data_IF_076281964652
#
_entry.id   IF_076281964652
#
_cell.length_a   1.000
_cell.length_b   1.000
_cell.length_c   1.000
_cell.angle_alpha   90.00
_cell.angle_beta   90.00
_cell.angle_gamma   90.00
#
_symmetry.space_group_name_H-M   'P 1'
#
loop_
_entity.id
_entity.type
_entity.pdbx_description
1 polymer ?
#
# COMPACT_ATOMS: atom_id res chain seq x y z
N UNK A 1 20.94 -1.44 -22.67
CA UNK A 1 20.58 0.03 -23.44
C UNK A 1 22.47 -0.30 -24.37
N UNK A 2 22.70 0.03 -25.08
CA UNK A 2 23.92 -0.38 -25.86
C UNK A 2 24.51 1.37 -25.22
N UNK A 3 23.68 2.23 -25.71
CA UNK A 3 23.80 3.96 -25.53
C UNK A 3 24.60 3.97 -24.17
N UNK A 4 24.15 3.43 -22.98
CA UNK A 4 24.81 3.65 -21.80
C UNK A 4 26.27 3.41 -21.09
N UNK A 5 26.49 2.36 -22.75
CA UNK A 5 28.13 1.27 -21.80
C UNK A 5 29.15 1.98 -21.50
N UNK A 6 29.36 3.83 -22.25
CA UNK A 6 30.62 4.55 -21.69
C UNK A 6 30.61 5.43 -20.53
N UNK A 7 29.39 5.14 -19.93
CA UNK A 7 28.55 6.00 -18.72
C UNK A 7 29.40 5.58 -17.48
N UNK A 8 29.21 6.16 -16.61
CA UNK A 8 30.17 5.88 -15.05
C UNK A 8 28.55 5.67 -14.00
N UNK A 9 28.64 4.94 -13.40
CA UNK A 9 27.39 4.96 -12.50
C UNK A 9 27.54 5.80 -11.49
N UNK A 10 26.76 6.57 -11.54
CA UNK A 10 27.07 7.60 -10.28
C UNK A 10 26.37 7.03 -9.15
N UNK A 11 25.90 6.34 -8.78
CA UNK A 11 25.05 6.12 -7.15
C UNK A 11 24.46 4.55 -7.30
N UNK A 12 24.83 3.74 -6.35
CA UNK A 12 23.65 2.31 -6.32
C UNK A 12 23.09 2.55 -5.01
N UNK A 13 21.35 1.87 -4.81
CA UNK A 13 20.97 1.73 -3.60
C UNK A 13 19.86 1.11 -3.39
N UNK A 14 19.41 0.65 -2.38
CA UNK A 14 18.52 -0.21 -2.34
C UNK A 14 17.34 -0.06 -1.03
N UNK A 15 16.36 -0.40 -1.42
CA UNK A 15 15.23 -0.04 -0.61
C UNK A 15 14.53 -1.10 -0.16
N UNK A 16 13.22 -1.21 0.66
CA UNK A 16 12.81 -2.20 1.05
C UNK A 16 11.04 -1.89 0.53
N UNK A 17 10.87 -2.79 0.56
CA UNK A 17 9.34 -2.83 -0.23
C UNK A 17 8.27 -3.34 0.29
N UNK A 18 6.94 -2.98 1.03
CA UNK A 18 5.84 -3.33 1.86
C UNK A 18 5.47 -4.34 0.84
N UNK A 19 5.23 -5.78 0.55
CA UNK A 19 4.24 -6.94 -0.04
C UNK A 19 3.78 -7.64 1.16
N UNK A 20 2.50 -7.04 0.94
CA UNK A 20 1.72 -8.26 1.56
C UNK A 20 2.33 -9.69 1.54
N UNK A 21 1.39 -10.93 1.87
CA UNK A 21 1.85 -12.69 2.15
C UNK A 21 1.04 -12.87 0.36
N UNK A 22 -0.37 -11.94 0.05
CA UNK A 22 -0.74 -12.09 -1.04
C UNK A 22 -0.71 -11.20 -1.89
N UNK A 23 -0.13 -10.33 -2.20
CA UNK A 23 0.82 -9.21 -2.81
C UNK A 23 -0.29 -8.29 -3.48
N UNK A 24 -1.44 -8.20 -2.26
CA UNK A 24 -2.47 -6.95 -2.35
C UNK A 24 -2.60 -5.75 -1.41
N UNK A 25 -2.94 -4.90 -1.75
CA UNK A 25 -2.51 -3.56 -0.47
C UNK A 25 -3.68 -3.99 0.44
N UNK A 26 -3.36 -3.28 1.56
CA UNK A 26 -3.64 -3.66 2.92
C UNK A 26 -3.93 -2.27 3.37
N UNK A 27 -5.63 -1.89 3.30
CA UNK A 27 -6.28 -0.63 3.30
C UNK A 27 -7.68 -0.69 4.07
N UNK A 28 -7.31 0.05 5.18
CA UNK A 28 -8.57 0.20 5.67
C UNK A 28 -8.56 0.10 6.99
N UNK A 29 -9.81 -0.18 8.36
CA UNK A 29 -9.39 -0.50 9.72
C UNK A 29 -8.90 -1.20 10.15
N UNK A 30 -8.38 -1.10 11.14
CA UNK A 30 -7.39 -2.29 11.57
C UNK A 30 -8.78 -3.12 12.65
N UNK A 31 -8.92 -4.11 12.64
CA UNK A 31 -9.73 -5.08 13.22
C UNK A 31 -9.51 -4.91 14.57
N UNK A 32 -10.53 -4.91 16.08
CA UNK A 32 -10.12 -5.04 16.69
C UNK A 32 -9.41 -3.63 18.20
N UNK A 33 -9.46 -2.65 16.99
CA UNK A 33 -8.82 -1.52 17.42
C UNK A 33 -9.54 -0.15 17.13
N UNK A 34 -10.20 0.94 17.53
CA UNK A 34 -10.86 1.56 17.10
C UNK A 34 -9.97 2.97 17.01
N UNK A 35 -10.33 3.68 16.09
CA UNK A 35 -9.60 5.06 15.80
C UNK A 35 -8.21 4.66 14.58
N UNK A 36 -7.75 3.36 14.41
CA UNK A 36 -6.43 2.85 13.88
C UNK A 36 -6.82 2.49 12.24
N UNK A 37 -5.99 3.12 11.44
CA UNK A 37 -6.62 2.82 9.98
C UNK A 37 -5.22 2.18 9.36
N UNK A 38 -4.51 1.52 8.67
CA UNK A 38 -3.62 1.15 8.07
C UNK A 38 -3.94 1.49 6.48
N UNK A 39 -2.41 2.10 6.00
CA UNK A 39 -2.12 2.15 4.29
C UNK A 39 -0.67 1.36 4.12
N UNK A 40 -0.78 0.07 3.74
CA UNK A 40 0.56 -0.47 3.26
C UNK A 40 0.32 -1.61 2.53
N UNK A 41 1.29 -1.93 1.76
CA UNK A 41 1.12 -3.01 0.68
C UNK A 41 1.03 -3.03 -0.47
N UNK A 42 1.32 -1.62 -0.89
CA UNK A 42 1.38 -0.93 -1.98
C UNK A 42 2.53 -1.58 -3.59
N UNK A 43 3.45 -2.38 -2.76
CA UNK A 43 4.56 -2.90 -3.97
C UNK A 43 5.21 -2.22 -4.44
N UNK A 44 5.43 -2.59 -5.92
CA UNK A 44 6.03 -1.52 -6.46
C UNK A 44 5.25 -0.42 -7.34
N UNK A 45 4.13 -0.21 -6.78
CA UNK A 45 3.15 0.47 -7.49
C UNK A 45 2.71 1.58 -6.36
N UNK A 46 3.20 1.90 -5.75
CA UNK A 46 3.46 2.79 -4.39
C UNK A 46 3.13 4.18 -4.60
N UNK A 47 4.02 4.44 -5.89
CA UNK A 47 4.54 6.19 -5.96
C UNK A 47 2.83 6.15 -6.82
N UNK A 48 2.56 5.50 -7.62
CA UNK A 48 1.99 6.04 -8.83
C UNK A 48 0.34 5.89 -8.17
N UNK A 49 -0.17 4.30 -7.35
CA UNK A 49 -1.41 4.52 -6.50
C UNK A 49 -1.55 5.27 -5.18
N UNK A 50 -0.42 5.72 -4.59
CA UNK A 50 -0.37 5.92 -3.01
C UNK A 50 -1.34 7.47 -2.93
N UNK A 51 -1.55 8.56 -3.84
CA UNK A 51 -2.00 9.44 -3.99
C UNK A 51 -4.16 8.68 -3.82
N UNK A 52 -4.24 8.09 -5.07
CA UNK A 52 -5.40 7.06 -4.86
C UNK A 52 -5.56 6.56 -3.80
N UNK A 53 -4.48 5.77 -2.73
CA UNK A 53 -4.79 4.97 -1.54
C UNK A 53 -5.00 6.32 -0.74
N UNK A 54 -4.14 7.34 -0.41
CA UNK A 54 -4.34 8.31 0.62
C UNK A 54 -5.98 8.97 0.50
N UNK A 55 -6.61 9.40 -0.52
CA UNK A 55 -8.05 9.96 -0.55
C UNK A 55 -9.14 8.80 -0.26
N UNK A 56 -8.58 7.33 -0.30
CA UNK A 56 -9.29 6.33 0.11
C UNK A 56 -9.83 6.46 1.42
N UNK A 57 -8.08 6.19 1.74
CA UNK A 57 -8.76 5.97 3.71
C UNK A 57 -8.70 7.57 4.32
N UNK A 58 -8.70 8.55 3.46
CA UNK A 58 -9.32 9.94 4.43
C UNK A 58 -10.56 9.74 3.98
N UNK A 59 -11.05 9.25 3.25
CA UNK A 59 -12.84 9.82 2.90
C UNK A 59 -13.07 8.40 3.63
N UNK A 60 -13.08 7.35 4.08
CA UNK A 60 -13.14 6.16 5.15
C UNK A 60 -12.84 7.07 6.25
N UNK A 61 -11.47 7.39 6.39
CA UNK A 61 -11.46 8.22 7.81
C UNK A 61 -12.33 9.43 8.42
N UNK A 62 -12.92 10.03 7.41
CA UNK A 62 -13.46 11.92 7.75
C UNK A 62 -15.00 11.34 7.59
N UNK A 63 -15.36 10.58 6.85
CA UNK A 63 -17.16 10.15 6.44
C UNK A 63 -17.43 9.34 6.87
N UNK A 64 -16.74 8.08 6.67
CA UNK A 64 -17.19 6.49 7.41
C UNK A 64 -17.51 6.00 5.87
N UNK A 65 -17.09 6.35 4.27
CA UNK A 65 -17.41 5.95 3.49
C UNK A 65 -16.24 5.19 2.82
N UNK A 66 -16.28 3.60 2.93
CA UNK A 66 -15.85 2.73 1.99
C UNK A 66 -15.95 2.67 0.52
N UNK A 67 -14.66 3.37 -0.30
CA UNK A 67 -15.55 2.92 -1.65
C UNK A 67 -15.38 0.84 -1.61
N UNK A 68 -15.85 0.68 -3.07
CA UNK A 68 -16.05 -1.21 -2.74
C UNK A 68 -14.59 -1.44 -3.51
N UNK A 69 -13.81 -0.68 -3.97
CA UNK A 69 -12.77 -1.44 -4.08
C UNK A 69 -11.71 -1.34 -2.93
N UNK A 70 -12.07 -0.98 -1.83
CA UNK A 70 -11.38 -1.57 -0.54
C UNK A 70 -11.41 -2.74 0.22
N UNK A 71 -12.59 -3.13 -0.26
CA UNK A 71 -12.82 -4.52 -0.07
C UNK A 71 -12.22 -5.59 -0.24
N UNK A 72 -11.32 -5.66 -1.58
CA UNK A 72 -9.82 -6.86 -1.55
C UNK A 72 -8.92 -5.99 -0.94
N UNK A 73 -9.11 -4.89 -0.28
CA UNK A 73 -7.62 -4.68 0.60
C UNK A 73 -8.14 -5.04 2.00
N UNK A 74 -9.29 -4.97 2.46
CA UNK A 74 -9.34 -5.34 4.33
C UNK A 74 -8.42 -5.59 4.64
N UNK A 75 -7.89 -4.90 6.28
CA UNK A 75 -7.34 -5.93 6.94
C UNK A 75 -7.40 -6.94 7.33
N UNK A 76 -8.90 -7.30 7.65
CA UNK A 76 -9.21 -8.36 8.54
C UNK A 76 -8.34 -9.64 7.49
N UNK A 77 -8.46 -9.56 6.02
CA UNK A 77 -8.06 -10.55 5.53
C UNK A 77 -6.87 -11.44 5.84
N UNK A 78 -5.90 -10.41 6.85
CA UNK A 78 -4.72 -10.80 7.25
C UNK A 78 -4.68 -11.18 8.40
N UNK A 79 -5.79 -11.41 9.40
CA UNK A 79 -5.70 -12.49 10.68
C UNK A 79 -6.02 -13.52 10.32
N UNK A 80 -4.58 -14.36 10.35
CA UNK A 80 -4.91 -16.11 10.45
C UNK A 80 -4.59 -16.64 11.95
N UNK A 81 -4.84 -16.47 12.80
CA UNK A 81 -5.07 -16.50 14.50
C UNK A 81 -5.72 -16.00 15.30
N UNK A 82 -6.85 -16.53 16.03
CA UNK A 82 -7.50 -15.38 16.97
C UNK A 82 -7.12 -16.31 18.71
#
# INVERSE_FOLDING_TARGET
MPVLSDLSVNRTWSGLMPFSQDGNPIIGRVPGRDKLFIVTGLCSSGFGRGPSAGQLVADLVSRDEAHPTLLESDPSRCITEL
#
